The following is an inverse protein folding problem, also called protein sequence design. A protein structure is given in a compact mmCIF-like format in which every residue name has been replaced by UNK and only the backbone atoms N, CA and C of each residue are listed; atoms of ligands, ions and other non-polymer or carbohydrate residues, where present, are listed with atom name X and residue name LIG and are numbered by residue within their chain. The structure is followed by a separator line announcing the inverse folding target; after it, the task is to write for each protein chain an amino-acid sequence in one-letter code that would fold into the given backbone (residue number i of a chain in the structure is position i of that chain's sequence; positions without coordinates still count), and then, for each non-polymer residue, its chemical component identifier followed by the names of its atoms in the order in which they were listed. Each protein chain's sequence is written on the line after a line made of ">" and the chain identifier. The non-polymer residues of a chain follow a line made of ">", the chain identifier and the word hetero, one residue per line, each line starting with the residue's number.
data_IF_631648145580
#
_entry.id   IF_631648145580
#
_cell.length_a   1.000
_cell.length_b   1.000
_cell.length_c   1.000
_cell.angle_alpha   90.00
_cell.angle_beta   90.00
_cell.angle_gamma   90.00
#
_symmetry.space_group_name_H-M   'P 1'
#
loop_
_entity.id
_entity.type
_entity.pdbx_description
1 polymer ?
#
# COMPACT_ATOMS: atom_id res chain seq x y z
N UNK A 1 27.30 -3.30 2.47
CA UNK A 1 25.96 -3.24 2.44
C UNK A 1 25.74 -2.49 2.93
N UNK A 2 24.41 -1.90 2.16
CA UNK A 2 23.88 -0.24 2.37
C UNK A 2 22.82 -0.56 4.18
N UNK A 3 23.48 0.39 5.10
CA UNK A 3 22.74 -0.10 6.49
C UNK A 3 21.32 0.63 6.05
N UNK A 4 20.10 0.42 6.24
CA UNK A 4 19.28 0.91 6.43
C UNK A 4 18.69 1.30 7.60
N UNK A 5 18.08 2.44 8.28
CA UNK A 5 17.04 2.65 9.89
C UNK A 5 16.00 2.42 9.36
N UNK A 6 14.82 1.80 9.51
CA UNK A 6 13.46 0.89 9.59
C UNK A 6 12.60 2.36 10.22
N UNK A 7 11.55 2.66 9.50
CA UNK A 7 10.52 3.40 10.16
C UNK A 7 8.92 3.14 9.85
N UNK A 8 7.93 3.63 10.19
CA UNK A 8 6.78 3.01 10.59
C UNK A 8 5.99 3.28 9.51
N UNK A 9 5.49 3.93 8.33
CA UNK A 9 4.91 4.29 7.70
C UNK A 9 5.22 5.26 6.41
N UNK A 10 4.19 5.14 5.42
CA UNK A 10 3.91 6.34 4.23
C UNK A 10 4.17 7.49 4.77
N UNK A 11 3.42 7.89 6.32
CA UNK A 11 3.57 9.42 6.83
C UNK A 11 5.39 9.96 7.29
N UNK A 12 5.75 8.90 7.50
CA UNK A 12 7.58 8.98 7.64
C UNK A 12 8.04 9.77 6.75
N UNK A 13 7.53 10.52 5.58
CA UNK A 13 7.75 10.85 4.14
C UNK A 13 7.25 12.03 4.68
N UNK A 14 8.04 13.13 5.45
CA UNK A 14 7.63 14.53 4.88
C UNK A 14 6.43 15.07 4.44
N UNK A 15 5.33 15.61 5.27
CA UNK A 15 4.25 15.70 4.25
C UNK A 15 3.33 15.13 3.94
N UNK A 16 3.46 13.90 3.50
CA UNK A 16 2.48 13.26 2.81
C UNK A 16 1.78 12.94 4.19
N UNK A 17 0.16 12.57 4.03
CA UNK A 17 -0.72 12.20 5.10
C UNK A 17 -1.69 11.08 4.23
N UNK A 18 -2.25 10.32 5.25
CA UNK A 18 -3.08 9.12 4.65
C UNK A 18 -4.66 9.03 5.10
N UNK A 19 -5.56 9.12 4.61
CA UNK A 19 -6.82 8.97 4.89
C UNK A 19 -7.73 7.97 4.60
N UNK A 20 -8.73 7.24 5.28
CA UNK A 20 -9.21 6.06 5.37
C UNK A 20 -10.92 6.89 5.15
N UNK A 21 -12.02 5.87 4.27
CA UNK A 21 -13.50 6.11 4.71
C UNK A 21 -13.80 4.54 3.92
N UNK A 22 -14.94 3.94 4.74
CA UNK A 22 -15.47 2.90 4.44
C UNK A 22 -16.74 3.27 3.84
N UNK A 23 -17.09 2.29 2.63
CA UNK A 23 -18.81 2.54 2.47
C UNK A 23 -19.55 2.40 3.85
N UNK A 24 -20.54 2.90 3.74
CA UNK A 24 -21.47 2.68 4.97
C UNK A 24 -22.43 1.42 4.88
N UNK A 25 -22.58 0.99 5.77
CA UNK A 25 -23.50 -0.34 5.90
C UNK A 25 -23.00 -1.56 6.36
N UNK A 26 -23.83 -2.23 6.99
CA UNK A 26 -23.03 -3.77 7.37
C UNK A 26 -23.27 -5.08 6.46
N UNK A 27 -23.78 -4.46 5.05
CA UNK A 27 -23.69 -5.73 3.61
C UNK A 27 -23.01 -4.74 2.91
N UNK A 28 -21.83 -3.73 3.36
CA UNK A 28 -20.91 -2.99 2.74
C UNK A 28 -19.58 -3.75 2.90
N UNK A 29 -18.67 -3.69 2.15
CA UNK A 29 -17.25 -4.46 2.53
C UNK A 29 -16.21 -3.82 1.50
N UNK A 30 -16.21 -2.77 1.35
CA UNK A 30 -15.68 -1.39 0.71
C UNK A 30 -15.15 -0.29 1.41
N UNK A 31 -13.82 0.61 0.44
CA UNK A 31 -14.06 1.67 1.01
C UNK A 31 -12.68 2.56 0.15
N UNK A 32 -12.57 3.68 0.38
CA UNK A 32 -11.19 4.20 -0.35
C UNK A 32 -10.05 4.49 0.92
N UNK A 33 -8.90 4.65 0.20
CA UNK A 33 -8.10 5.20 0.67
C UNK A 33 -7.16 6.20 -0.52
N UNK A 34 -7.24 7.62 0.62
CA UNK A 34 -6.41 8.50 -0.34
C UNK A 34 -5.40 8.84 0.53
N UNK A 35 -3.69 9.11 -0.40
CA UNK A 35 -2.47 9.66 0.22
C UNK A 35 -2.54 10.81 -0.48
N UNK A 36 -2.24 12.06 0.80
CA UNK A 36 -2.57 13.22 0.33
C UNK A 36 -0.84 14.00 0.85
N UNK A 37 -0.77 14.74 -0.85
CA UNK A 37 0.51 15.63 -0.06
C UNK A 37 0.63 16.76 0.29
N UNK A 38 1.81 17.53 0.76
CA UNK A 38 1.68 18.26 1.23
C UNK A 38 1.10 19.93 0.38
N UNK A 39 1.13 20.92 0.71
CA UNK A 39 0.71 22.42 0.05
C UNK A 39 1.71 22.60 -1.15
N UNK A 40 1.44 22.20 -1.94
CA UNK A 40 2.48 22.90 -3.37
C UNK A 40 2.33 21.36 -4.44
N UNK A 41 2.10 20.05 -3.55
CA UNK A 41 1.46 18.65 -3.86
C UNK A 41 2.96 18.28 -3.83
N UNK A 42 2.97 17.22 -5.06
CA UNK A 42 4.63 16.19 -4.78
C UNK A 42 4.51 16.19 -6.25
N UNK A 43 5.57 15.64 -6.58
CA UNK A 43 6.40 15.15 -8.22
C UNK A 43 5.68 13.66 -8.28
N UNK A 44 4.91 13.25 -9.20
CA UNK A 44 4.14 12.07 -9.27
C UNK A 44 4.28 11.34 -10.60
N UNK A 45 4.48 9.76 -10.35
CA UNK A 45 4.51 9.19 -11.64
C UNK A 45 3.56 8.02 -11.33
N UNK A 46 3.54 7.05 -12.49
CA UNK A 46 2.57 5.61 -12.39
C UNK A 46 3.56 4.42 -12.84
N UNK A 47 3.21 3.81 -12.82
CA UNK A 47 3.22 2.43 -14.02
C UNK A 47 2.45 1.56 -13.53
N UNK A 48 1.62 1.07 -14.24
CA UNK A 48 1.24 -0.14 -14.71
C UNK A 48 1.26 -1.14 -14.92
N UNK A 49 1.05 -2.77 -14.47
CA UNK A 49 1.79 -3.68 -15.24
C UNK A 49 0.54 -4.77 -15.13
N UNK A 50 -0.35 -4.88 -14.35
CA UNK A 50 -1.52 -5.69 -14.46
C UNK A 50 -2.27 -5.58 -15.51
N UNK A 51 -2.70 -6.90 -16.00
CA UNK A 51 -3.46 -7.10 -17.47
C UNK A 51 -4.78 -6.35 -17.14
N UNK A 52 -5.49 -6.75 -16.30
CA UNK A 52 -7.23 -6.13 -15.90
C UNK A 52 -6.91 -4.69 -14.89
N UNK A 53 -6.78 -3.43 -15.59
CA UNK A 53 -6.28 -2.01 -14.84
C UNK A 53 -7.67 -1.60 -14.91
N UNK A 54 -8.20 -1.41 -13.34
CA UNK A 54 -8.95 -0.03 -13.47
C UNK A 54 -8.43 1.26 -12.99
N UNK A 55 -8.14 1.73 -13.62
CA UNK A 55 -7.38 3.50 -13.34
C UNK A 55 -8.00 4.65 -13.84
N UNK A 56 -7.73 5.73 -13.44
CA UNK A 56 -8.01 7.32 -13.59
C UNK A 56 -6.96 8.24 -13.92
N UNK A 57 -6.58 9.05 -14.96
CA UNK A 57 -5.86 10.02 -15.11
C UNK A 57 -4.08 9.39 -14.72
N UNK A 58 -4.41 8.50 -15.78
CA UNK A 58 -2.85 8.09 -15.15
C UNK A 58 -1.74 8.96 -16.81
N UNK A 59 -2.55 8.51 -17.86
CA UNK A 59 -1.93 9.68 -19.06
C UNK A 59 -1.38 10.99 -18.59
N UNK A 60 -2.30 11.61 -17.93
CA UNK A 60 -2.14 13.23 -17.16
C UNK A 60 -0.68 12.81 -16.42
N UNK A 61 0.45 11.78 -16.15
CA UNK A 61 1.24 11.47 -15.38
C UNK A 61 2.39 11.11 -16.17
N UNK A 62 2.22 10.78 -17.57
CA UNK A 62 3.24 10.26 -18.23
C UNK A 62 4.60 11.76 -18.22
N UNK A 63 5.72 11.30 -18.37
CA UNK A 63 6.70 12.96 -18.55
C UNK A 63 7.48 13.45 -19.56
N UNK A 64 6.13 13.23 -20.62
CA UNK A 64 6.25 14.04 -21.55
C UNK A 64 4.89 15.22 -21.43
N UNK A 65 4.31 14.74 -20.42
CA UNK A 65 2.82 16.20 -20.28
C UNK A 65 2.93 17.37 -19.53
N UNK A 66 2.22 17.87 -19.20
CA UNK A 66 2.31 19.45 -18.51
C UNK A 66 2.14 19.40 -16.88
N UNK A 67 1.33 18.16 -16.45
CA UNK A 67 1.18 18.23 -14.69
C UNK A 67 2.77 17.95 -14.17
N UNK A 68 3.23 18.23 -13.17
CA UNK A 68 4.49 18.18 -12.91
C UNK A 68 4.08 17.89 -11.30
N UNK A 69 3.17 18.54 -10.55
CA UNK A 69 3.02 18.15 -9.16
C UNK A 69 1.49 17.61 -9.08
N UNK A 70 1.21 16.86 -8.24
CA UNK A 70 -0.11 16.38 -8.06
C UNK A 70 -0.90 16.23 -6.65
N UNK A 71 -2.04 16.60 -6.13
CA UNK A 71 -2.07 16.72 -4.64
C UNK A 71 -2.54 15.50 -4.28
N UNK A 72 -3.13 14.68 -4.95
CA UNK A 72 -3.72 13.17 -3.83
C UNK A 72 -3.77 12.03 -5.12
N UNK A 73 -3.66 10.85 -4.72
CA UNK A 73 -3.34 9.70 -5.42
C UNK A 73 -4.69 8.88 -4.57
N UNK A 74 -5.91 8.43 -5.25
CA UNK A 74 -6.62 7.51 -4.82
C UNK A 74 -6.95 5.96 -4.95
N UNK A 75 -6.56 5.16 -4.17
CA UNK A 75 -7.03 3.62 -3.92
C UNK A 75 -8.32 4.04 -3.43
N UNK A 76 -8.44 2.46 -4.08
CA UNK A 76 -10.25 2.31 -4.36
C UNK A 76 -10.89 1.42 -3.98
N UNK A 77 -11.54 0.22 -3.47
CA UNK A 77 -12.53 -0.66 -3.57
C UNK A 77 -13.72 -0.70 -4.60
N UNK A 78 -14.59 -1.18 -5.11
CA UNK A 78 -15.41 -1.00 -6.08
C UNK A 78 -15.37 -1.43 -7.56
N UNK A 79 -14.13 -1.62 -7.91
CA UNK A 79 -13.45 -2.49 -9.23
C UNK A 79 -13.46 -0.45 -9.98
N UNK A 80 -13.89 -0.81 -11.25
CA UNK A 80 -14.25 0.51 -12.07
C UNK A 80 -14.86 1.10 -11.33
N UNK A 81 -16.45 1.00 -10.80
CA UNK A 81 -17.37 1.84 -10.45
C UNK A 81 -16.73 2.49 -9.34
N UNK A 82 -15.76 2.30 -8.49
CA UNK A 82 -14.96 2.95 -7.30
C UNK A 82 -14.42 3.78 -7.93
N UNK A 83 -14.07 4.03 -8.75
CA UNK A 83 -13.13 5.56 -9.54
C UNK A 83 -14.20 6.76 -9.83
N UNK A 84 -15.33 6.77 -9.14
CA UNK A 84 -16.28 7.69 -9.00
C UNK A 84 -16.03 8.47 -7.31
N UNK A 85 -15.28 7.38 -6.64
CA UNK A 85 -14.43 8.46 -5.50
C UNK A 85 -13.62 9.76 -5.71
N UNK A 86 -12.83 9.51 -7.16
CA UNK A 86 -11.87 10.51 -7.63
C UNK A 86 -12.77 11.97 -7.53
N UNK A 87 -13.64 11.53 -8.02
CA UNK A 87 -14.43 12.84 -8.40
C UNK A 87 -15.03 13.72 -6.71
N UNK A 88 -14.51 13.09 -6.04
CA UNK A 88 -15.34 13.47 -4.41
C UNK A 88 -13.44 14.37 -4.34
N UNK A 89 -12.67 13.50 -4.42
CA UNK A 89 -11.34 14.31 -4.33
C UNK A 89 -11.06 15.41 -4.72
N UNK A 90 -11.27 15.38 -6.00
CA UNK A 90 -11.03 16.50 -7.17
C UNK A 90 -11.96 18.01 -6.94
N UNK A 91 -13.18 17.39 -5.95
CA UNK A 91 -14.42 18.74 -5.72
C UNK A 91 -13.82 19.20 -4.48
N UNK A 92 -13.11 18.21 -3.28
CA UNK A 92 -12.70 18.73 -2.27
C UNK A 92 -11.41 19.42 -2.48
N UNK A 93 -10.66 19.25 -3.26
CA UNK A 93 -9.09 19.92 -3.87
C UNK A 93 -9.06 21.36 -4.52
N UNK A 94 -10.48 20.98 -5.47
CA UNK A 94 -10.70 22.49 -5.83
C UNK A 94 -11.60 23.52 -5.01
N UNK A 95 -12.45 22.87 -4.02
CA UNK A 95 -12.61 24.11 -2.72
C UNK A 95 -11.41 24.19 -1.66
N UNK A 96 -10.38 23.97 -2.23
CA UNK A 96 -9.06 24.58 -1.42
C UNK A 96 -8.27 25.17 -2.56
N UNK A 97 -8.42 25.60 -4.11
CA UNK A 97 -7.67 25.60 -4.78
C UNK A 97 -6.20 25.00 -4.93
N UNK A 98 -6.85 23.55 -4.77
CA UNK A 98 -5.39 22.51 -5.53
C UNK A 98 -5.66 22.03 -6.34
N UNK A 99 -4.88 22.40 -6.99
CA UNK A 99 -4.46 21.79 -8.56
C UNK A 99 -3.69 22.75 -9.53
N UNK A 100 -4.46 22.29 -10.69
CA UNK A 100 -3.23 22.69 -11.20
C UNK A 100 -3.37 23.98 -12.26
N UNK A 101 -3.07 25.03 -11.75
CA UNK A 101 -3.82 27.12 -12.35
C UNK A 101 -4.10 26.30 -13.58
N UNK A 102 -5.43 27.26 -13.76
CA UNK A 102 -5.74 27.62 -15.76
C UNK A 102 -6.20 28.70 -15.53
N UNK A 103 -5.96 29.55 -14.99
CA UNK A 103 -6.24 30.71 -14.72
C UNK A 103 -5.99 31.79 -13.97
N UNK A 104 -5.67 33.14 -14.39
CA UNK A 104 -5.33 34.41 -13.41
C UNK A 104 -5.64 34.15 -11.79
N UNK A 105 -7.18 33.99 -11.96
CA UNK A 105 -8.17 33.72 -10.01
C UNK A 105 -7.74 33.46 -9.49
N UNK A 106 -7.91 33.44 -8.26
CA UNK A 106 -7.94 32.26 -7.28
C UNK A 106 -9.09 31.16 -7.54
N UNK A 107 -8.87 30.16 -7.22
CA UNK A 107 -9.82 29.07 -7.46
C UNK A 107 -10.35 28.44 -9.02
N UNK A 108 -9.20 29.42 -10.05
CA UNK A 108 -8.89 28.74 -11.33
C UNK A 108 -7.80 27.54 -11.56
N UNK A 109 -8.34 26.45 -10.82
CA UNK A 109 -7.56 25.21 -10.99
C UNK A 109 -8.41 24.29 -11.30
N UNK A 110 -7.21 23.32 -12.19
CA UNK A 110 -7.90 21.92 -12.23
C UNK A 110 -7.04 20.72 -11.57
N UNK A 111 -7.47 20.52 -10.38
CA UNK A 111 -6.94 18.86 -10.07
C UNK A 111 -6.66 18.19 -10.19
N UNK A 112 -5.75 17.40 -10.89
CA UNK A 112 -4.94 15.82 -11.28
C UNK A 112 -5.37 15.12 -10.61
N UNK A 113 -6.18 14.11 -10.54
CA UNK A 113 -6.58 13.11 -9.21
C UNK A 113 -6.25 11.60 -9.65
N UNK A 114 -5.31 11.19 -9.92
CA UNK A 114 -4.75 9.93 -10.11
C UNK A 114 -5.68 8.41 -9.31
N UNK A 115 -6.13 7.37 -9.73
CA UNK A 115 -6.73 6.46 -9.31
C UNK A 115 -7.06 5.58 -9.61
N UNK A 116 -6.52 4.39 -8.67
CA UNK A 116 -6.74 2.98 -9.18
C UNK A 116 -7.72 2.53 -8.23
N UNK A 117 -8.13 0.92 -8.63
CA UNK A 117 -9.03 0.23 -7.92
C UNK A 117 -8.74 -1.46 -7.92
N UNK A 118 -9.67 -1.89 -6.34
CA UNK A 118 -9.35 -3.55 -6.72
C UNK A 118 -10.75 -3.90 -6.77
N UNK A 119 -10.93 -5.18 -7.15
CA UNK A 119 -12.15 -5.73 -7.03
C UNK A 119 -12.72 -6.25 -5.75
N UNK A 120 -13.56 -5.67 -5.15
CA UNK A 120 -14.43 -6.35 -3.67
C UNK A 120 -15.83 -6.44 -3.83
N UNK A 121 -16.40 -6.47 -5.21
CA UNK A 121 -17.97 -6.41 -5.02
C UNK A 121 -18.56 -7.79 -4.18
N UNK A 122 -19.28 -7.33 -3.71
CA UNK A 122 -20.66 -7.98 -3.14
C UNK A 122 -20.01 -9.32 -1.76
N UNK A 123 -18.79 -8.61 -1.53
CA UNK A 123 -17.93 -9.52 -0.40
C UNK A 123 -18.70 -9.01 1.32
N UNK A 124 -19.54 -8.09 0.88
CA UNK A 124 -20.00 -8.00 2.07
C UNK A 124 -21.69 -8.24 2.02
N UNK A 125 -21.62 -9.12 0.96
CA UNK A 125 -23.17 -9.71 0.43
C UNK A 125 -24.01 -8.36 -0.51
N UNK A 126 -23.50 -7.45 -0.13
CA UNK A 126 -24.29 -6.27 -1.29
C UNK A 126 -23.42 -6.19 -2.40
N UNK A 127 -24.09 -6.69 -3.42
CA UNK A 127 -22.97 -6.05 -4.94
C UNK A 127 -22.79 -5.08 -5.13
N UNK A 128 -23.88 -3.72 -4.83
CA UNK A 128 -24.18 -2.51 -5.01
C UNK A 128 -23.43 -1.64 -4.17
N UNK A 129 -23.04 -1.87 -3.06
CA UNK A 129 -22.55 -1.42 -1.97
C UNK A 129 -20.59 -0.97 -2.42
N UNK A 130 -20.22 -0.15 -2.88
CA UNK A 130 -18.87 -0.16 -3.52
C UNK A 130 -19.10 1.78 -2.66
N UNK A 131 -17.89 1.96 -3.25
CA UNK A 131 -17.43 3.68 -3.53
C UNK A 131 -17.90 4.52 -4.12
N UNK A 132 -17.62 5.81 -3.82
CA UNK A 132 -18.44 7.13 -4.92
C UNK A 132 -17.72 8.20 -3.96
N UNK A 133 -18.15 9.37 -4.81
CA UNK A 133 -17.74 10.32 -4.61
C UNK A 133 -17.36 11.01 -3.03
N UNK A 134 -18.73 10.52 -2.46
CA UNK A 134 -18.92 10.59 -0.86
C UNK A 134 -17.65 10.18 -0.27
N UNK A 135 -17.67 8.75 -0.29
CA UNK A 135 -16.95 7.77 0.17
C UNK A 135 -15.45 8.48 -0.20
N UNK A 136 -14.91 9.29 -1.14
CA UNK A 136 -13.63 9.66 -1.41
C UNK A 136 -13.42 11.18 -1.04
N UNK A 137 -14.38 11.77 -1.01
CA UNK A 137 -14.35 13.35 -0.25
C UNK A 137 -14.01 12.95 1.23
N UNK A 138 -14.72 11.57 2.24
CA UNK A 138 -14.46 11.21 3.73
C UNK A 138 -12.88 10.98 4.03
N UNK A 139 -12.06 10.39 2.72
CA UNK A 139 -11.19 9.60 3.02
C UNK A 139 -10.54 10.90 2.33
N UNK A 140 -10.13 11.84 2.07
CA UNK A 140 -9.50 12.90 1.57
C UNK A 140 -9.55 14.34 2.85
N UNK A 141 -11.01 14.30 3.45
CA UNK A 141 -10.78 14.79 4.63
C UNK A 141 -10.39 13.99 5.91
N UNK A 142 -10.45 12.95 6.09
CA UNK A 142 -9.98 11.84 7.00
C UNK A 142 -8.16 12.00 6.84
N UNK A 143 -7.76 12.48 5.71
CA UNK A 143 -6.35 12.55 5.61
C UNK A 143 -6.14 14.09 5.81
N UNK A 144 -6.56 15.16 5.30
CA UNK A 144 -5.87 16.26 5.84
C UNK A 144 -6.44 16.78 7.18
N UNK A 145 -7.30 16.07 8.16
CA UNK A 145 -7.30 16.12 9.57
C UNK A 145 -6.28 15.30 10.12
N UNK A 146 -5.44 14.78 9.58
CA UNK A 146 -4.06 13.93 10.51
C UNK A 146 -3.42 14.98 10.74
N UNK A 147 -2.43 14.64 11.72
CA UNK A 147 -1.12 15.47 11.95
C UNK A 147 0.07 15.02 10.63
N UNK A 148 0.85 16.00 11.02
CA UNK A 148 2.07 15.64 9.97
C UNK A 148 3.18 14.24 11.05
N UNK A 149 3.41 13.04 10.28
CA UNK A 149 3.78 11.82 10.96
C UNK A 149 2.44 10.87 11.46
N UNK A 150 1.33 11.06 11.39
CA UNK A 150 0.69 10.46 12.39
C UNK A 150 0.68 8.68 11.57
N UNK A 151 0.64 8.27 12.62
CA UNK A 151 0.69 6.63 12.23
C UNK A 151 -0.17 6.15 10.95
N UNK A 152 -0.15 5.33 9.94
CA UNK A 152 -0.84 5.16 9.01
C UNK A 152 -1.71 3.74 9.62
N UNK A 153 -2.97 3.88 9.61
CA UNK A 153 -4.06 2.57 10.38
C UNK A 153 -3.90 1.54 8.99
N UNK A 154 -3.45 0.70 9.35
CA UNK A 154 -2.95 -0.83 8.61
C UNK A 154 -4.82 -2.07 8.62
N UNK A 155 -4.27 -2.62 7.64
CA UNK A 155 -5.71 -3.63 8.20
C UNK A 155 -7.06 -3.53 7.45
N UNK A 156 -8.12 -3.58 7.61
CA UNK A 156 -9.16 -3.89 6.79
C UNK A 156 -9.57 -2.87 6.97
N UNK A 157 -9.08 -1.13 6.36
CA UNK A 157 -9.51 0.06 6.39
C UNK A 157 -9.54 -0.08 4.91
N UNK A 158 -10.30 1.50 4.69
CA UNK A 158 -10.04 1.82 3.37
C UNK A 158 -10.37 1.25 2.33
N UNK A 159 -9.60 1.26 1.14
CA UNK A 159 -9.44 0.29 0.11
C UNK A 159 -8.93 -1.06 0.41
N UNK A 160 -9.05 -1.26 1.79
CA UNK A 160 -8.33 -2.67 2.42
C UNK A 160 -9.70 -3.30 3.06
N UNK A 161 -10.45 -2.94 3.20
CA UNK A 161 -11.78 -3.34 3.87
C UNK A 161 -12.51 -4.34 3.32
N UNK A 162 -12.28 -4.14 1.98
CA UNK A 162 -12.74 -5.24 0.98
C UNK A 162 -11.67 -6.41 0.47
N UNK A 163 -10.46 -5.96 0.87
CA UNK A 163 -9.32 -6.94 0.24
C UNK A 163 -9.19 -8.21 0.69
N UNK A 164 -8.94 -8.67 -0.24
CA UNK A 164 -8.74 -10.49 -0.10
C UNK A 164 -7.40 -10.60 -1.18
N UNK A 165 -6.39 -11.62 -0.51
CA UNK A 165 -5.07 -12.13 -1.44
C UNK A 165 -4.84 -13.78 -1.37
N UNK A 166 -4.86 -14.23 -2.39
CA UNK A 166 -4.87 -15.74 -2.36
C UNK A 166 -5.93 -16.65 -1.23
N UNK A 167 -7.19 -15.87 -1.58
CA UNK A 167 -8.22 -16.57 -0.54
C UNK A 167 -8.23 -16.08 1.25
N UNK A 168 -6.90 -15.58 1.83
CA UNK A 168 -6.93 -14.85 2.58
C UNK A 168 -7.53 -13.33 3.07
N UNK A 169 -7.42 -12.81 4.09
CA UNK A 169 -7.72 -11.70 4.13
C UNK A 169 -6.53 -10.66 4.04
N UNK A 170 -6.64 -9.64 3.20
CA UNK A 170 -5.70 -8.85 2.26
C UNK A 170 -5.83 -7.38 3.18
N UNK A 171 -5.70 -6.14 3.11
CA UNK A 171 -6.26 -5.38 3.70
C UNK A 171 -4.90 -4.07 3.08
N UNK A 172 -4.85 -2.91 3.82
CA UNK A 172 -3.53 -1.64 3.99
C UNK A 172 -2.34 -2.59 4.84
N UNK A 173 -1.44 -2.17 4.09
CA UNK A 173 0.11 -2.52 4.85
C UNK A 173 0.84 -0.89 4.50
N UNK A 174 1.97 -0.94 5.49
CA UNK A 174 2.72 0.51 5.30
C UNK A 174 3.95 0.12 5.99
N UNK A 175 4.88 0.51 5.35
CA UNK A 175 6.37 0.78 5.91
C UNK A 175 7.49 1.01 4.99
N UNK A 176 8.39 1.80 6.03
CA UNK A 176 9.03 2.96 5.41
C UNK A 176 10.67 2.35 5.90
N UNK A 177 11.43 3.04 5.26
CA UNK A 177 13.42 2.86 5.50
C UNK A 177 13.59 4.27 5.36
N UNK A 178 14.69 4.30 6.40
CA UNK A 178 15.75 6.14 5.92
C UNK A 178 16.56 5.55 4.94
N UNK A 179 17.60 6.01 4.83
CA UNK A 179 18.59 5.83 3.93
C UNK A 179 19.95 6.04 4.47
N UNK A 180 21.14 5.17 4.61
CA UNK A 180 21.48 5.79 5.73
C UNK A 180 22.73 6.93 4.88
N UNK A 181 23.55 7.97 5.18
CA UNK A 181 24.37 8.99 5.10
C UNK A 181 23.54 10.02 4.11
N UNK A 182 22.36 9.43 3.78
CA UNK A 182 21.89 10.75 2.61
C UNK A 182 20.66 11.29 3.90
N UNK A 183 20.13 10.08 5.03
CA UNK A 183 18.92 10.81 5.27
C UNK A 183 17.70 10.64 4.49
N UNK A 184 17.91 10.46 3.05
CA UNK A 184 16.21 10.38 2.24
C UNK A 184 15.29 9.40 3.15
N UNK A 185 13.96 9.31 3.42
CA UNK A 185 12.89 8.63 3.59
C UNK A 185 12.34 7.63 2.16
N UNK A 186 12.14 6.64 1.84
CA UNK A 186 11.68 6.12 1.05
C UNK A 186 10.52 5.08 1.82
N UNK A 187 9.19 5.08 1.17
CA UNK A 187 8.36 4.51 2.12
C UNK A 187 6.88 4.12 1.21
N UNK A 188 6.25 2.94 1.76
CA UNK A 188 5.51 2.84 0.87
C UNK A 188 4.23 2.36 1.63
N UNK A 189 2.82 2.26 1.01
CA UNK A 189 1.44 2.26 1.43
C UNK A 189 1.13 1.12 0.38
N UNK A 190 0.22 0.33 0.59
CA UNK A 190 -0.37 -0.87 -0.02
C UNK A 190 -1.35 -1.30 0.15
N UNK A 191 -2.19 -1.41 -1.30
CA UNK A 191 -3.41 -2.30 -0.82
C UNK A 191 -3.63 -3.64 -1.28
N UNK A 192 -3.73 -4.76 -0.46
CA UNK A 192 -3.23 -6.15 -0.97
C UNK A 192 -4.69 -6.85 -1.30
N UNK A 193 -5.31 -7.11 -2.40
CA UNK A 193 -6.10 -7.98 -3.25
C UNK A 193 -5.69 -8.80 -4.26
N UNK A 194 -4.64 -9.81 -4.10
CA UNK A 194 -4.21 -10.29 -5.50
C UNK A 194 -5.04 -11.56 -5.76
N UNK A 195 -4.77 -11.79 -7.01
CA UNK A 195 -5.06 -13.72 -7.35
C UNK A 195 -3.94 -14.58 -6.24
N UNK A 196 -2.92 -13.93 -6.61
CA UNK A 196 -1.85 -14.97 -6.04
C UNK A 196 -1.66 -15.39 -4.51
N UNK A 197 -0.83 -15.91 -4.10
CA UNK A 197 -0.86 -16.27 -2.59
C UNK A 197 0.35 -15.31 -1.97
N UNK A 198 0.05 -14.52 -1.48
CA UNK A 198 1.00 -13.87 -0.35
C UNK A 198 1.81 -15.07 0.64
N UNK A 199 1.14 -16.42 0.30
CA UNK A 199 1.67 -17.38 1.13
C UNK A 199 2.55 -18.16 0.70
N UNK A 200 3.70 -18.89 1.20
CA UNK A 200 4.52 -20.16 0.27
C UNK A 200 3.58 -21.18 0.54
N UNK A 201 3.09 -21.94 -0.42
CA UNK A 201 1.95 -22.93 -0.51
C UNK A 201 3.21 -24.33 0.46
N UNK A 202 4.09 -24.33 0.01
CA UNK A 202 5.00 -25.44 0.46
C UNK A 202 5.14 -25.18 1.96
N UNK A 203 5.14 -23.68 2.68
CA UNK A 203 6.14 -23.64 4.16
C UNK A 203 5.06 -22.93 4.85
N UNK A 204 3.96 -22.26 4.32
CA UNK A 204 3.27 -21.59 5.16
C UNK A 204 3.49 -19.99 5.64
N UNK A 205 5.32 -19.62 5.19
CA UNK A 205 5.92 -19.11 4.74
C UNK A 205 5.26 -17.41 4.42
N UNK A 206 5.50 -16.24 4.40
CA UNK A 206 4.73 -15.27 3.39
C UNK A 206 5.94 -14.83 2.89
N UNK A 207 5.68 -14.81 1.36
CA UNK A 207 6.78 -14.41 0.48
C UNK A 207 7.74 -14.00 0.73
N UNK A 208 7.44 -12.57 0.86
CA UNK A 208 8.09 -11.23 1.60
C UNK A 208 8.92 -11.29 2.67
N UNK A 209 8.61 -11.50 3.65
CA UNK A 209 9.61 -12.00 4.50
C UNK A 209 11.13 -12.64 4.14
N UNK A 210 11.13 -13.70 2.89
CA UNK A 210 12.59 -14.27 2.58
C UNK A 210 13.26 -13.12 2.32
N UNK A 211 14.61 -13.38 2.73
CA UNK A 211 15.60 -12.12 2.57
C UNK A 211 15.70 -11.05 2.81
N UNK A 212 14.27 -10.85 4.03
CA UNK A 212 14.42 -9.55 4.79
C UNK A 212 15.07 -9.48 5.90
N UNK A 213 15.78 -8.50 6.47
CA UNK A 213 15.68 -8.93 7.89
C UNK A 213 15.41 -8.85 8.94
N UNK A 214 14.21 -7.78 8.69
CA UNK A 214 12.66 -7.43 9.83
C UNK A 214 12.16 -8.92 9.91
N UNK A 215 12.37 -9.91 9.44
CA UNK A 215 11.61 -11.02 9.30
C UNK A 215 12.31 -12.38 10.02
N UNK A 216 13.69 -12.31 9.98
CA UNK A 216 14.86 -13.04 9.86
C UNK A 216 14.13 -13.46 11.42
N UNK A 217 14.89 -14.86 11.44
CA UNK A 217 14.73 -15.72 13.08
C UNK A 217 16.07 -16.05 13.13
N UNK A 218 16.12 -15.93 14.22
CA UNK A 218 17.59 -16.33 15.23
C UNK A 218 18.71 -16.47 14.64
N UNK A 219 19.36 -15.51 14.41
CA UNK A 219 21.07 -15.04 14.31
C UNK A 219 21.10 -15.27 13.00
N UNK A 220 20.51 -15.99 12.03
CA UNK A 220 20.75 -16.28 10.64
C UNK A 220 20.09 -15.16 9.93
N UNK A 221 20.99 -14.37 8.88
CA UNK A 221 20.23 -12.97 8.05
C UNK A 221 19.73 -13.56 7.14
N UNK A 222 18.26 -13.25 7.02
CA UNK A 222 17.49 -13.23 5.95
C UNK A 222 16.98 -14.53 5.86
N UNK A 223 16.71 -15.32 6.76
CA UNK A 223 15.60 -16.35 6.49
C UNK A 223 14.66 -16.11 7.70
N UNK A 224 13.37 -16.13 7.17
CA UNK A 224 12.15 -16.12 8.30
C UNK A 224 12.13 -17.40 8.80
N UNK A 225 11.31 -17.38 10.18
CA UNK A 225 10.73 -18.51 11.04
C UNK A 225 9.58 -19.15 10.14
N UNK A 226 9.80 -20.86 9.99
CA UNK A 226 9.25 -21.60 9.44
C UNK A 226 7.59 -22.11 10.17
N UNK A 227 6.71 -21.89 9.89
CA UNK A 227 5.21 -22.33 10.74
C UNK A 227 5.70 -24.44 10.61
N UNK A 228 5.10 -24.48 11.70
CA UNK A 228 5.51 -25.75 12.29
C UNK A 228 4.59 -26.62 10.72
N UNK A 229 5.21 -28.02 10.56
CA UNK A 229 4.55 -28.51 9.63
C UNK A 229 2.93 -28.83 9.49
N UNK A 230 2.77 -29.38 10.62
CA UNK A 230 1.30 -29.44 11.23
C UNK A 230 0.20 -28.60 10.67
N UNK A 231 0.63 -27.06 11.57
CA UNK A 231 0.18 -26.00 11.71
C UNK A 231 -0.28 -25.54 10.06
N UNK A 232 0.95 -25.81 9.76
CA UNK A 232 0.84 -25.42 8.10
C UNK A 232 -0.13 -26.26 7.29
N UNK A 233 -0.23 -27.78 7.10
CA UNK A 233 -0.89 -28.90 6.35
C UNK A 233 -2.98 -28.64 6.96
N UNK A 234 -2.63 -27.83 8.69
CA UNK A 234 -3.92 -28.02 8.96
C UNK A 234 -4.64 -26.00 8.57
N UNK A 235 -3.53 -25.27 7.93
CA UNK A 235 -4.35 -23.53 7.15
C UNK A 235 -4.45 -24.09 6.36
N UNK A 236 -3.79 -25.19 5.38
CA UNK A 236 -3.67 -24.94 3.77
C UNK A 236 -5.24 -25.81 3.71
N UNK A 237 -5.96 -26.86 4.83
CA UNK A 237 -7.08 -27.17 4.28
C UNK A 237 -8.52 -26.30 4.90
N UNK A 238 -8.04 -26.01 6.05
CA UNK A 238 -9.03 -24.55 6.60
C UNK A 238 -9.37 -23.49 5.38
N UNK A 239 -8.24 -23.25 4.56
CA UNK A 239 -8.06 -21.91 3.80
C UNK A 239 -8.70 -22.61 2.17
N UNK A 240 -8.64 -24.28 1.57
CA UNK A 240 -9.01 -24.70 0.97
C UNK A 240 -10.63 -25.00 1.23
N UNK A 241 -11.04 -24.94 1.96
CA UNK A 241 -12.78 -25.06 2.53
C UNK A 241 -13.40 -24.03 2.86
N UNK A 242 -12.71 -22.78 2.82
CA UNK A 242 -13.22 -21.13 3.08
C UNK A 242 -13.28 -21.00 1.70
N UNK A 243 -12.59 -21.10 1.04
CA UNK A 243 -12.51 -20.94 -1.09
C UNK A 243 -13.94 -21.97 -1.21
N UNK A 244 -13.71 -23.06 -0.82
CA UNK A 244 -14.93 -23.32 -1.85
C UNK A 244 -16.53 -22.95 -0.99
N UNK A 245 -16.25 -22.61 0.22
CA UNK A 245 -17.62 -21.96 0.45
C UNK A 245 -17.53 -20.30 -0.35
N UNK A 246 -16.64 -20.00 -0.84
CA UNK A 246 -16.55 -18.61 -1.54
C UNK A 246 -16.62 -18.90 -2.88
N UNK A 247 -17.85 -18.17 -3.62
CA UNK A 247 -18.25 -18.02 -4.60
C UNK A 247 -18.12 -16.84 -5.85
N UNK A 248 -16.88 -16.54 -5.47
CA UNK A 248 -16.06 -14.74 -5.70
C UNK A 248 -15.36 -15.14 -7.18
N UNK A 249 -16.03 -14.22 -8.05
CA UNK A 249 -14.86 -14.15 -9.22
C UNK A 249 -13.71 -13.51 -8.86
N UNK A 250 -13.02 -14.12 -9.81
CA UNK A 250 -11.45 -13.89 -9.81
C UNK A 250 -10.72 -12.51 -10.58
N UNK A 251 -10.89 -11.35 -9.92
CA UNK A 251 -10.62 -10.05 -10.72
C UNK A 251 -9.75 -9.92 -9.35
N UNK A 252 -8.57 -9.49 -9.71
CA UNK A 252 -7.98 -9.12 -8.29
C UNK A 252 -6.97 -7.89 -8.54
N UNK A 253 -6.29 -7.31 -7.73
CA UNK A 253 -5.28 -6.07 -7.48
C UNK A 253 -4.22 -6.17 -6.48
N UNK A 254 -3.19 -5.61 -6.45
CA UNK A 254 -2.15 -4.99 -5.75
C UNK A 254 -1.97 -3.72 -5.97
N UNK A 255 -2.58 -2.80 -5.33
CA UNK A 255 -2.25 -1.29 -5.44
C UNK A 255 -1.17 -0.65 -4.58
N UNK A 256 -0.25 -0.23 -5.22
CA UNK A 256 0.95 0.73 -4.35
C UNK A 256 1.10 1.80 -4.22
N UNK A 257 1.68 2.57 -3.19
CA UNK A 257 1.81 4.39 -3.11
C UNK A 257 3.35 4.11 -2.62
N UNK A 258 4.65 4.35 -3.42
CA UNK A 258 5.74 4.90 -2.53
C UNK A 258 5.84 6.38 -2.70
N UNK A 259 5.93 6.62 -0.94
CA UNK A 259 6.39 8.04 -1.11
C UNK A 259 8.10 8.44 -0.84
N UNK A 260 8.31 9.15 -0.80
CA UNK A 260 9.88 9.46 -0.86
C UNK A 260 10.27 11.20 -0.57
N UNK A 261 11.14 11.82 0.65
CA UNK A 261 10.96 13.25 0.18
C UNK A 261 12.35 13.47 -0.26
N UNK A 262 12.99 12.65 -1.18
CA UNK A 262 14.23 13.49 -2.54
C UNK A 262 13.60 13.57 -3.24
N UNK A 263 14.15 14.70 -3.91
CA UNK A 263 13.54 15.15 -5.30
C UNK A 263 13.85 14.70 -5.90
N UNK A 264 13.14 14.14 -7.27
CA UNK A 264 13.13 13.14 -8.14
C UNK A 264 12.39 13.84 -9.23
N UNK A 265 13.12 14.10 -10.27
CA UNK A 265 12.06 14.43 -11.70
C UNK A 265 11.16 13.41 -11.76
N UNK A 266 9.87 13.73 -12.66
CA UNK A 266 9.09 12.70 -12.46
C UNK A 266 9.46 11.33 -13.61
N UNK A 267 10.42 11.33 -14.82
CA UNK A 267 10.98 9.87 -15.38
C UNK A 267 11.69 9.65 -14.09
N UNK A 268 12.42 9.82 -13.00
CA UNK A 268 12.92 9.33 -12.41
C UNK A 268 11.76 8.79 -11.44
N UNK A 269 11.04 9.35 -10.64
CA UNK A 269 9.81 8.80 -9.76
C UNK A 269 9.15 7.70 -10.84
N UNK A 270 8.75 7.65 -12.27
CA UNK A 270 8.40 6.46 -12.81
C UNK A 270 9.17 5.42 -13.10
N UNK A 271 10.53 5.25 -12.96
CA UNK A 271 11.56 4.43 -12.49
C UNK A 271 11.82 3.79 -11.04
N UNK A 272 10.91 4.68 -10.26
CA UNK A 272 10.90 3.93 -9.13
C UNK A 272 9.48 3.12 -8.94
N UNK A 273 8.64 3.66 -9.53
CA UNK A 273 7.12 2.92 -9.84
C UNK A 273 7.28 1.80 -10.32
N UNK A 274 8.12 1.79 -11.52
CA UNK A 274 7.98 0.89 -12.33
C UNK A 274 9.05 -0.79 -11.46
N UNK A 275 10.16 0.09 -10.39
CA UNK A 275 10.69 -1.01 -9.73
C UNK A 275 10.05 -1.07 -8.65
N UNK A 276 9.10 -0.55 -8.23
CA UNK A 276 8.51 -0.46 -6.95
C UNK A 276 7.59 -2.23 -6.97
N UNK A 277 7.45 -2.64 -8.59
CA UNK A 277 6.75 -3.97 -8.89
C UNK A 277 7.77 -5.05 -8.57
N UNK A 278 8.55 -4.90 -8.13
CA UNK A 278 9.60 -5.88 -7.86
C UNK A 278 9.62 -6.42 -6.50
N UNK A 279 8.75 -5.31 -5.35
CA UNK A 279 8.45 -5.60 -4.34
C UNK A 279 6.99 -6.41 -4.33
N UNK A 280 6.14 -6.23 -4.87
CA UNK A 280 4.83 -7.12 -5.49
C UNK A 280 5.42 -8.03 -5.86
N UNK A 281 6.44 -8.66 -6.89
CA UNK A 281 6.30 -10.27 -7.11
C UNK A 281 7.33 -10.84 -6.06
N UNK A 282 8.32 -10.16 -5.25
CA UNK A 282 8.79 -11.08 -4.01
C UNK A 282 7.50 -11.43 -3.07
N UNK A 283 6.68 -10.26 -2.81
CA UNK A 283 5.67 -10.95 -1.86
C UNK A 283 4.29 -11.35 -2.28
N UNK A 284 4.09 -11.74 -3.41
CA UNK A 284 2.99 -12.19 -4.18
C UNK A 284 3.08 -13.34 -5.11
N UNK A 285 2.88 -14.31 -5.50
CA UNK A 285 2.96 -15.87 -6.10
C UNK A 285 1.66 -16.27 -6.86
N UNK A 286 1.34 -16.39 -8.13
CA UNK A 286 1.95 -15.22 -9.42
C UNK A 286 1.62 -13.83 -8.41
N UNK A 287 2.04 -12.94 -9.86
CA UNK A 287 1.60 -11.54 -9.35
C UNK A 287 1.31 -11.25 -11.64
N UNK A 288 0.58 -9.72 -11.54
CA UNK A 288 0.66 -8.96 -12.88
C UNK A 288 -0.02 -10.04 -14.35
N UNK A 289 -0.69 -11.35 -13.31
CA UNK A 289 -1.31 -11.66 -14.01
C UNK A 289 -2.84 -11.18 -15.35
N UNK A 290 -3.22 -11.14 -16.23
CA UNK A 290 -4.33 -11.24 -17.13
C UNK A 290 -5.33 -10.07 -16.30
N UNK A 291 -5.34 -11.16 -15.11
CA UNK A 291 -6.66 -10.51 -13.84
C UNK A 291 -6.51 -9.66 -13.30
N UNK A 292 -4.96 -9.52 -12.99
CA UNK A 292 -4.49 -7.98 -11.88
C UNK A 292 -4.43 -7.16 -12.43
N UNK A 293 -4.80 -6.11 -11.90
CA UNK A 293 -4.92 -4.74 -11.87
C UNK A 293 -3.93 -3.90 -11.30
N UNK A 294 -2.72 -4.45 -11.16
CA UNK A 294 -1.56 -4.47 -10.83
C UNK A 294 -0.72 -2.95 -10.99
N UNK A 295 -0.55 -1.88 -9.87
CA UNK A 295 -0.71 -0.56 -10.72
C UNK A 295 0.20 0.52 -9.04
N UNK A 296 1.67 1.03 -9.38
CA UNK A 296 2.45 1.45 -8.43
C UNK A 296 2.29 3.12 -8.59
N UNK A 297 1.87 3.80 -8.01
CA UNK A 297 2.70 5.26 -8.04
C UNK A 297 3.81 5.56 -7.32
N UNK A 298 4.69 6.60 -7.67
CA UNK A 298 5.29 7.29 -6.90
C UNK A 298 5.11 8.98 -6.62
N UNK A 299 5.30 9.31 -5.06
CA UNK A 299 4.89 10.56 -4.95
C UNK A 299 6.05 11.17 -4.28
N UNK A 300 7.08 12.06 -4.62
CA UNK A 300 8.25 12.39 -4.27
C UNK A 300 8.26 14.00 -3.94
N UNK A 301 8.09 14.40 -2.54
CA UNK A 301 8.10 15.70 -2.29
C UNK A 301 9.28 16.98 -2.04
N UNK A 302 10.11 16.11 -2.26
CA UNK A 302 11.63 17.27 -2.98
C UNK A 302 11.81 17.87 -1.25
N UNK A 303 11.33 17.43 -0.76
CA UNK A 303 12.20 17.84 0.92
C UNK A 303 13.90 17.79 1.29
N UNK A 304 14.27 16.86 0.18
CA UNK A 304 16.19 16.49 0.23
C UNK A 304 16.25 16.25 -1.16
N UNK A 305 17.74 17.27 -1.46
CA UNK A 305 18.64 16.66 -2.66
C UNK A 305 18.40 15.41 -3.09
N UNK A 306 18.58 14.61 -4.21
CA UNK A 306 18.55 13.49 -4.56
C UNK A 306 20.69 13.31 -4.37
N UNK A 307 21.01 14.15 -4.37
CA UNK A 307 22.69 13.68 -3.89
C UNK A 307 23.31 14.90 -3.63
N UNK A 308 24.39 14.90 -2.50
CA UNK A 308 25.40 15.55 -2.45
C UNK A 308 26.64 14.62 -3.61
N UNK A 309 26.60 15.49 -4.46
CA UNK A 309 28.16 14.49 -5.65
C UNK A 309 28.12 13.25 -6.09
N UNK A 310 27.26 12.31 -6.91
CA UNK A 310 27.08 10.70 -7.13
C UNK A 310 26.03 10.80 -8.25
N UNK A 311 25.44 11.91 -8.78
CA UNK A 311 24.93 11.21 -9.97
C UNK A 311 25.23 10.76 -11.20
N UNK A 312 24.52 9.71 -11.90
CA UNK A 312 23.53 8.92 -11.77
C UNK A 312 23.22 7.83 -10.93
N UNK A 313 23.88 7.36 -10.11
CA UNK A 313 23.87 6.11 -8.95
C UNK A 313 22.93 6.44 -8.07
N UNK A 314 23.13 7.33 -7.56
CA UNK A 314 22.23 7.99 -6.49
C UNK A 314 20.86 7.30 -6.55
N UNK A 315 20.66 7.49 -7.18
CA UNK A 315 18.60 6.87 -7.43
C UNK A 315 18.79 5.36 -7.23
N UNK A 316 19.93 4.53 -7.16
CA UNK A 316 19.51 3.11 -6.93
C UNK A 316 19.34 2.67 -5.55
N UNK A 317 19.64 3.58 -4.83
CA UNK A 317 19.89 3.21 -3.43
C UNK A 317 17.60 3.60 -3.14
N UNK A 318 17.18 4.34 -3.73
CA UNK A 318 16.00 4.50 -3.76
C UNK A 318 15.03 3.94 -4.44
N UNK A 319 15.73 2.90 -5.69
CA UNK A 319 15.31 2.30 -6.15
C UNK A 319 14.83 0.66 -5.51
N UNK A 320 16.12 0.27 -4.83
CA UNK A 320 16.20 -0.85 -3.72
C UNK A 320 15.54 -0.56 -2.93
N UNK A 321 15.28 0.37 -2.21
CA UNK A 321 14.42 0.68 -0.98
C UNK A 321 13.41 0.39 -1.40
N UNK A 322 12.31 1.21 -2.49
CA UNK A 322 11.31 1.32 -2.94
C UNK A 322 10.78 -0.11 -3.12
N UNK A 323 11.79 -0.84 -3.66
CA UNK A 323 11.00 -2.00 -4.12
C UNK A 323 10.91 -2.68 -2.46
N UNK A 324 11.76 -3.39 -1.68
CA UNK A 324 12.08 -3.79 -0.57
C UNK A 324 10.72 -3.46 0.78
N UNK A 325 10.63 -1.99 0.71
CA UNK A 325 9.15 -1.10 1.65
C UNK A 325 8.16 -1.75 1.14
N UNK A 326 8.01 -2.08 -0.51
CA UNK A 326 6.77 -2.47 -1.12
C UNK A 326 6.01 -3.89 -0.37
N UNK A 327 7.46 -4.68 -0.59
CA UNK A 327 7.57 -6.11 -0.46
C UNK A 327 7.36 -6.25 1.33
N UNK A 328 7.79 -5.70 2.01
CA UNK A 328 7.78 -5.23 3.50
C UNK A 328 6.15 -5.08 3.93
N UNK A 329 5.52 -4.20 3.03
CA UNK A 329 4.20 -3.49 3.23
C UNK A 329 3.35 -4.39 2.90
N UNK A 330 3.64 -5.48 2.32
CA UNK A 330 2.56 -6.16 2.12
C UNK A 330 2.96 -7.29 2.85
N UNK A 331 3.60 -7.74 3.58
CA UNK A 331 3.60 -8.76 5.06
C UNK A 331 2.69 -8.23 5.90
N UNK A 332 2.96 -6.94 5.83
CA UNK A 332 2.25 -6.05 7.04
C UNK A 332 0.81 -5.82 7.08
N UNK A 333 0.18 -5.53 5.92
CA UNK A 333 -0.96 -5.88 5.31
C UNK A 333 -1.39 -7.07 5.50
N UNK A 334 -0.80 -7.94 5.16
CA UNK A 334 -1.53 -9.68 5.30
C UNK A 334 -1.28 -10.20 7.48
N UNK A 335 -0.14 -9.56 7.78
CA UNK A 335 -0.19 -9.79 9.45
C UNK A 335 -1.34 -9.23 9.83
N UNK A 336 -1.68 -7.65 9.94
CA UNK A 336 -2.97 -6.80 10.22
C UNK A 336 -3.84 -6.84 9.66
N UNK A 337 -4.06 -7.61 8.58
CA UNK A 337 -5.82 -8.26 8.40
C UNK A 337 -6.32 -9.47 9.59
N UNK A 338 -7.59 -8.58 9.87
CA UNK A 338 -8.60 -9.66 10.75
C UNK A 338 -9.49 -10.23 10.02
N UNK A 339 -9.49 -11.52 10.31
CA UNK A 339 -10.62 -12.70 9.56
C UNK A 339 -12.24 -12.01 8.86
N UNK A 340 -13.04 -12.00 7.80
CA UNK A 340 -14.38 -11.81 7.73
C UNK A 340 -14.91 -13.07 7.38
N UNK A 341 -16.14 -13.41 7.70
CA UNK A 341 -17.05 -13.93 7.69
C UNK A 341 -18.41 -13.74 7.24
N UNK A 342 -19.22 -13.83 6.33
CA UNK A 342 -20.64 -13.14 6.15
C UNK A 342 -21.16 -13.94 4.75
N UNK A 343 -22.18 -13.50 4.68
CA UNK A 343 -22.76 -13.85 3.23
C UNK A 343 -22.20 -13.66 2.06
N UNK A 344 -21.13 -12.76 2.04
CA UNK A 344 -20.25 -12.44 0.70
C UNK A 344 -19.33 -13.49 0.73
N UNK A 345 -19.13 -14.07 1.60
CA UNK A 345 -17.63 -15.44 1.71
C UNK A 345 -17.25 -15.24 3.09
N UNK A 346 -15.99 -16.13 2.99
CA UNK A 346 -15.23 -16.26 4.10
C UNK A 346 -14.07 -16.24 4.45
N UNK A 347 -13.48 -15.07 4.79
CA UNK A 347 -11.73 -15.15 4.33
C UNK A 347 -10.83 -15.10 5.73
N UNK A 348 -10.41 -16.17 5.90
CA UNK A 348 -9.85 -16.15 6.98
C UNK A 348 -8.02 -14.78 7.03
N UNK A 349 -7.86 -14.48 8.32
CA UNK A 349 -6.72 -13.67 8.28
C UNK A 349 -5.72 -15.14 8.19
N UNK A 350 -4.32 -14.34 8.00
CA UNK A 350 -2.73 -15.09 8.20
C UNK A 350 -2.93 -15.32 9.59
N UNK A 351 -3.09 -14.52 10.58
CA UNK A 351 -2.81 -14.95 11.84
C UNK A 351 -4.27 -16.12 12.61
N UNK A 352 -5.17 -16.00 12.01
CA UNK A 352 -6.35 -16.90 12.17
C UNK A 352 -6.03 -18.56 12.06
N UNK A 353 -5.29 -18.55 11.10
CA UNK A 353 -4.88 -19.92 10.38
C UNK A 353 -3.29 -20.54 10.94
N UNK A 354 -2.38 -19.34 11.20
CA UNK A 354 -0.75 -19.86 11.66
C UNK A 354 -0.67 -19.15 12.71
N UNK A 355 -1.38 -18.13 13.59
CA UNK A 355 -1.37 -17.83 15.01
C UNK A 355 -0.30 -16.31 14.84
N UNK A 356 0.91 -16.11 15.91
CA UNK A 356 1.49 -14.88 15.75
C UNK A 356 2.47 -15.38 15.70
N UNK A 357 3.32 -15.34 14.20
CA UNK A 357 4.83 -14.96 14.19
C UNK A 357 5.95 -14.97 15.83
N UNK A 358 7.14 -16.21 16.01
CA UNK A 358 7.58 -16.01 16.91
C UNK A 358 8.73 -14.40 16.75
N UNK A 359 8.75 -13.83 17.87
CA UNK A 359 9.33 -12.47 17.25
C UNK A 359 8.64 -11.32 17.22
N UNK A 360 7.56 -11.74 16.60
CA UNK A 360 6.39 -10.36 16.41
C UNK A 360 5.60 -10.53 17.50
N UNK A 361 5.58 -10.69 18.82
CA UNK A 361 4.95 -10.91 19.89
C UNK A 361 4.89 -9.70 20.32
N UNK A 362 3.38 -8.77 20.27
CA UNK A 362 3.21 -8.05 20.47
C UNK A 362 1.80 -7.36 20.09
N UNK A 363 0.82 -6.23 20.09
CA UNK A 363 0.11 -5.88 19.09
C UNK A 363 0.93 -5.22 17.92
N UNK A 364 0.71 -5.83 17.08
CA UNK A 364 0.77 -4.85 15.74
C UNK A 364 -1.06 -4.57 15.64
N UNK A 365 -1.14 -3.47 16.85
CA UNK A 365 -2.63 -3.46 16.33
C UNK A 365 -2.47 -1.95 15.68
N UNK A 366 -3.01 -1.65 14.67
CA UNK A 366 -3.22 -0.65 14.08
C UNK A 366 -2.94 1.00 14.96
N UNK A 367 -2.45 0.67 16.25
CA UNK A 367 -2.60 1.92 16.97
C UNK A 367 -1.66 1.76 17.76
N UNK A 368 -0.59 2.60 17.26
CA UNK A 368 0.03 2.84 18.68
C UNK A 368 1.96 2.02 18.51
N UNK A 369 2.51 3.63 18.14
CA UNK A 369 3.68 3.64 18.58
C UNK A 369 5.02 2.30 19.13
N UNK A 370 4.63 1.53 19.98
CA UNK A 370 5.27 0.61 20.31
C UNK A 370 5.96 -0.57 19.50
N UNK A 371 5.70 -0.41 18.08
CA UNK A 371 6.61 -1.02 16.90
C UNK A 371 7.61 -1.09 16.81
N UNK A 372 8.07 0.52 17.06
CA UNK A 372 9.24 0.94 16.44
C UNK A 372 10.67 0.93 17.57
N UNK A 373 10.27 0.66 18.74
CA UNK A 373 11.04 0.66 20.18
C UNK A 373 11.21 -1.18 20.18
N UNK A 374 10.35 -1.86 20.03
CA UNK A 374 10.49 -3.21 20.17
C UNK A 374 11.57 -3.55 18.91
N UNK A 375 11.78 -2.97 17.87
CA UNK A 375 12.61 -3.26 17.04
C UNK A 375 13.93 -2.61 17.15
N UNK A 376 14.12 -1.22 17.90
CA UNK A 376 15.66 -0.76 18.23
C UNK A 376 15.88 -1.69 19.67
N UNK A 377 14.93 -2.74 20.26
CA UNK A 377 15.53 -3.34 21.30
C UNK A 377 16.31 -4.45 21.02
N UNK A 378 16.52 -4.67 19.89
CA UNK A 378 17.62 -5.84 19.80
C UNK A 378 19.04 -5.32 19.56
N UNK A 379 19.47 -4.63 19.66
CA UNK A 379 20.74 -3.60 20.05
C UNK A 379 21.15 -4.34 21.12
N UNK A 380 21.23 -5.30 21.61
CA UNK A 380 22.02 -5.07 22.91
C UNK A 380 23.68 -4.86 22.94
N UNK A 381 23.64 -4.25 24.30
CA UNK A 381 25.43 -3.14 23.64
C UNK A 381 26.33 -4.05 23.72
N UNK A 382 27.36 -3.90 22.77
CA UNK A 382 28.53 -4.65 22.86
C UNK A 382 28.73 -6.41 21.99
N UNK A 383 29.64 -6.27 21.22
CA UNK A 383 30.11 -7.79 20.67
C UNK A 383 29.04 -8.64 19.45
#
# INVERSE_FOLDING_TARGET
>A
MDSWTLTDGLTDVAGLRVGHARVPGERALSGTTVVLAPEGGAVAAVDVRGGGPGTRETDALHPGNVVDRIDAVVLTGGSAYGLDAAGGVMAWLEERDRGVRVGPDVGQVVPVVPAACVFDLGRGGDWRARPGAATGRAAVEAAAATEPGAPVVCGNVGAGTGAVVGGLRGGVGSAGTVLDGSGVTVAALVVVNAVGSAVDPSTGVLYGAYGDPVFAADGMPGRPAYPDPQVHAAAARRLAEAKERSSTPSLNTTLAVVGTDAALTRAQAQKVAGVAHNGIARAVRPAHLLNDGDTAFTLATGARPLTEGREPLALNAVLVAAADVVSRAIVRAVLGARPTSGTGGDFPSYRSLYGTLPGLEGPWDGAGTDGAEALNRRRGPGC
#
